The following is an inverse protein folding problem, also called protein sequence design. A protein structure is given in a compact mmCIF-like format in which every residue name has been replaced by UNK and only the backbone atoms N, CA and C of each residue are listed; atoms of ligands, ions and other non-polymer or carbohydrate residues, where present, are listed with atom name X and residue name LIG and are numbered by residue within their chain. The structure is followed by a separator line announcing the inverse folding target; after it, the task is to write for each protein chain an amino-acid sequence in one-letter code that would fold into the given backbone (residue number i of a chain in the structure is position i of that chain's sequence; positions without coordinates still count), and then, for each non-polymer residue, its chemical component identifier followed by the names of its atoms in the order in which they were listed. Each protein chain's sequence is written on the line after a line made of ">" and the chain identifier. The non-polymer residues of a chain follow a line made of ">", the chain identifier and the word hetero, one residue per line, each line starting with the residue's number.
data_IF_459402217584
#
_entry.id   IF_459402217584
#
_cell.length_a   1.000
_cell.length_b   1.000
_cell.length_c   1.000
_cell.angle_alpha   90.00
_cell.angle_beta   90.00
_cell.angle_gamma   90.00
#
_symmetry.space_group_name_H-M   'P 1'
#
loop_
_entity.id
_entity.type
_entity.pdbx_description
1 polymer ?
#
# COMPACT_ATOMS: atom_id res chain seq x y z
N UNK A 1 -33.55 31.49 -12.87
CA UNK A 1 -33.18 31.49 -12.06
C UNK A 1 -33.28 30.29 -10.71
N UNK A 2 -33.99 29.17 -11.34
CA UNK A 2 -34.51 27.91 -10.11
C UNK A 2 -33.20 26.73 -10.46
N UNK A 3 -32.33 26.80 -11.23
CA UNK A 3 -30.83 26.01 -11.63
C UNK A 3 -29.99 26.12 -10.16
N UNK A 4 -29.90 26.93 -9.36
CA UNK A 4 -28.66 26.79 -8.27
C UNK A 4 -28.68 26.03 -7.03
N UNK A 5 -30.20 25.35 -7.41
CA UNK A 5 -30.46 24.76 -5.53
C UNK A 5 -30.20 23.23 -6.16
N UNK A 6 -30.34 22.79 -7.18
CA UNK A 6 -29.71 21.29 -7.51
C UNK A 6 -27.94 21.47 -7.37
N UNK A 7 -27.21 21.98 -7.88
CA UNK A 7 -26.16 22.37 -7.69
C UNK A 7 -25.56 22.09 -6.50
N UNK A 8 -26.53 22.69 -5.09
CA UNK A 8 -25.59 23.05 -4.56
C UNK A 8 -26.23 21.89 -3.21
N UNK A 9 -27.07 21.03 -3.25
CA UNK A 9 -27.53 19.60 -2.73
C UNK A 9 -26.27 18.40 -3.47
N UNK A 10 -25.91 18.26 -4.37
CA UNK A 10 -24.49 18.07 -5.53
C UNK A 10 -23.56 17.73 -4.45
N UNK A 11 -23.44 19.46 -4.03
CA UNK A 11 -21.45 19.82 -3.45
C UNK A 11 -22.05 19.21 -1.93
N UNK A 12 -22.99 19.20 -1.51
CA UNK A 12 -22.79 18.63 0.16
C UNK A 12 -22.98 17.24 0.65
N UNK A 13 -22.28 16.29 -0.62
CA UNK A 13 -22.75 14.78 -0.72
C UNK A 13 -21.57 14.10 -0.10
N UNK A 14 -20.60 14.98 -0.75
CA UNK A 14 -18.74 14.30 -0.62
C UNK A 14 -18.00 14.68 0.27
N UNK A 15 -18.10 14.13 1.10
CA UNK A 15 -16.95 14.30 2.24
C UNK A 15 -17.27 13.67 3.94
N UNK A 16 -17.79 12.63 3.87
CA UNK A 16 -17.61 11.54 4.95
C UNK A 16 -16.97 10.41 4.68
N UNK A 17 -15.69 10.52 4.64
CA UNK A 17 -15.06 9.14 4.30
C UNK A 17 -15.20 8.41 5.86
N UNK A 18 -15.20 6.94 5.88
CA UNK A 18 -15.25 6.93 7.22
C UNK A 18 -13.83 6.39 7.66
N UNK A 19 -13.80 6.78 8.67
CA UNK A 19 -12.52 6.59 10.13
C UNK A 19 -12.36 4.80 10.03
N UNK A 20 -11.09 4.93 9.44
CA UNK A 20 -10.68 3.25 9.42
C UNK A 20 -10.98 2.70 10.70
N UNK A 21 -11.77 1.78 11.59
CA UNK A 21 -11.75 0.82 12.68
C UNK A 21 -10.19 0.38 13.04
N UNK A 22 -9.62 0.60 14.13
CA UNK A 22 -8.79 0.40 14.29
C UNK A 22 -8.41 -1.66 14.13
N UNK A 23 -7.53 -1.65 13.59
CA UNK A 23 -7.12 -3.57 13.04
C UNK A 23 -6.54 -3.72 14.10
N UNK A 24 -7.76 -4.71 14.96
CA UNK A 24 -6.95 -6.33 16.10
C UNK A 24 -6.35 -6.72 14.97
N UNK A 25 -5.36 -7.14 15.81
CA UNK A 25 -4.24 -8.27 14.59
C UNK A 25 -3.64 -8.91 16.05
N UNK A 26 -3.62 -10.24 15.64
CA UNK A 26 -2.45 -11.03 16.49
C UNK A 26 -1.30 -11.04 15.64
N UNK A 27 0.11 -10.97 16.75
CA UNK A 27 1.02 -10.71 16.18
C UNK A 27 1.42 -12.52 16.37
N UNK A 28 2.46 -12.82 14.76
CA UNK A 28 2.87 -14.04 15.18
C UNK A 28 3.84 -15.01 16.49
N UNK A 29 3.86 -15.63 17.02
CA UNK A 29 4.58 -16.06 17.86
C UNK A 29 6.15 -16.04 17.31
N UNK A 30 6.02 -16.28 16.09
CA UNK A 30 7.40 -16.42 15.20
C UNK A 30 8.12 -14.66 14.92
N UNK A 31 7.38 -13.76 15.52
CA UNK A 31 7.38 -12.20 15.88
C UNK A 31 7.74 -11.85 16.67
N UNK A 32 7.73 -12.49 17.82
CA UNK A 32 8.29 -12.61 19.13
C UNK A 32 9.55 -12.98 19.55
N UNK A 33 10.11 -13.46 18.29
CA UNK A 33 11.58 -14.24 18.22
C UNK A 33 12.59 -13.14 17.32
N UNK A 34 13.60 -12.36 18.00
CA UNK A 34 14.43 -11.14 17.23
C UNK A 34 15.00 -12.16 16.08
N UNK A 35 15.19 -13.75 16.00
CA UNK A 35 15.91 -13.62 14.89
C UNK A 35 15.02 -14.56 13.66
N UNK A 36 13.88 -14.25 13.91
CA UNK A 36 12.89 -15.50 12.90
C UNK A 36 12.83 -14.23 11.83
N UNK A 37 12.95 -15.31 10.67
CA UNK A 37 13.12 -14.92 9.52
C UNK A 37 12.18 -15.60 8.33
N UNK A 38 10.96 -14.99 8.08
CA UNK A 38 9.56 -16.11 7.52
C UNK A 38 9.41 -16.97 6.36
N UNK A 39 11.29 -16.55 5.65
CA UNK A 39 11.71 -16.78 4.62
C UNK A 39 13.06 -17.21 4.66
N UNK A 40 13.82 -18.43 4.35
CA UNK A 40 15.57 -18.59 4.46
C UNK A 40 15.84 -17.89 2.82
N UNK A 41 15.33 -18.17 1.93
CA UNK A 41 15.64 -18.18 0.86
C UNK A 41 15.56 -17.14 0.47
N UNK A 42 16.95 -16.41 0.38
CA UNK A 42 17.22 -15.25 -0.42
C UNK A 42 16.61 -14.96 -1.56
N UNK A 43 16.43 -13.20 -1.39
CA UNK A 43 15.20 -12.37 -2.30
C UNK A 43 14.01 -13.07 -2.75
N UNK A 44 13.75 -14.09 -2.01
CA UNK A 44 12.32 -14.13 -2.08
C UNK A 44 11.31 -13.47 -0.95
N UNK A 45 9.79 -12.98 -1.39
CA UNK A 45 8.99 -12.95 -0.57
C UNK A 45 8.47 -13.72 0.28
N UNK A 46 8.05 -13.15 1.53
CA UNK A 46 7.70 -14.14 2.68
C UNK A 46 6.08 -15.03 2.60
N UNK A 47 5.29 -14.24 1.11
CA UNK A 47 4.40 -15.10 0.81
C UNK A 47 4.70 -15.63 -0.69
N UNK A 48 5.91 -15.80 -1.33
CA UNK A 48 6.60 -16.06 -2.36
C UNK A 48 7.69 -17.17 -1.86
N UNK A 49 7.57 -18.16 -1.27
CA UNK A 49 9.02 -18.36 -0.21
C UNK A 49 9.19 -19.79 -1.12
N UNK A 50 9.61 -19.73 -2.27
CA UNK A 50 10.04 -20.86 -3.48
C UNK A 50 11.66 -20.18 -4.36
N UNK A 51 12.36 -20.91 -4.60
CA UNK A 51 13.81 -21.06 -5.66
C UNK A 51 13.29 -20.64 -6.61
N UNK A 52 13.77 -19.80 -6.73
CA UNK A 52 13.50 -18.50 -8.33
C UNK A 52 12.30 -17.65 -8.33
N UNK A 53 11.73 -17.28 -7.12
CA UNK A 53 10.53 -16.71 -6.32
C UNK A 53 10.86 -15.17 -7.24
N UNK A 54 10.60 -14.32 -7.52
CA UNK A 54 10.35 -12.67 -7.35
C UNK A 54 10.63 -12.12 -6.19
N UNK A 55 11.85 -11.25 -6.05
CA UNK A 55 11.79 -10.69 -4.64
C UNK A 55 11.44 -9.68 -4.50
N UNK A 56 11.00 -8.46 -5.04
CA UNK A 56 9.94 -7.58 -4.93
C UNK A 56 8.84 -7.54 -6.25
N UNK A 57 7.86 -8.23 -6.05
CA UNK A 57 6.47 -8.32 -6.80
C UNK A 57 5.96 -6.56 -6.98
N UNK A 58 6.58 -5.69 -6.29
CA UNK A 58 5.79 -4.69 -6.29
C UNK A 58 6.65 -3.81 -7.03
N UNK A 59 6.22 -2.96 -8.35
CA UNK A 59 6.68 -2.11 -9.31
C UNK A 59 6.68 -0.73 -7.93
N UNK A 60 7.50 -0.03 -7.70
CA UNK A 60 7.78 1.26 -7.28
C UNK A 60 8.55 1.72 -7.68
N UNK A 61 7.72 2.73 -8.61
CA UNK A 61 8.17 3.44 -8.85
C UNK A 61 8.55 4.62 -8.43
N UNK A 62 9.79 5.89 -9.03
CA UNK A 62 10.34 6.66 -8.28
C UNK A 62 9.04 7.91 -8.47
N UNK A 63 8.86 8.03 -7.21
CA UNK A 63 7.79 9.48 -7.18
C UNK A 63 8.51 10.47 -7.42
N UNK A 64 7.98 11.68 -7.82
CA UNK A 64 8.50 13.31 -7.96
C UNK A 64 9.15 14.19 -6.40
N UNK A 65 8.41 13.01 -5.96
CA UNK A 65 9.30 13.93 -3.91
C UNK A 65 10.52 12.90 -3.65
N UNK A 66 10.55 11.47 -4.24
CA UNK A 66 11.46 10.81 -3.97
C UNK A 66 12.91 11.01 -4.97
N UNK A 67 12.78 11.98 -5.68
CA UNK A 67 13.93 12.20 -6.53
C UNK A 67 14.80 11.65 -7.12
N UNK A 68 15.00 10.24 -7.47
CA UNK A 68 15.65 9.45 -7.92
C UNK A 68 16.10 10.23 -9.23
N UNK A 69 17.33 9.51 -9.84
CA UNK A 69 18.38 9.88 -10.83
C UNK A 69 17.16 9.03 -11.78
N UNK A 70 16.40 9.23 -12.56
CA UNK A 70 15.65 8.65 -13.81
C UNK A 70 14.17 8.93 -13.66
N UNK A 71 13.65 9.48 -12.78
CA UNK A 71 12.08 9.77 -13.09
C UNK A 71 11.02 8.58 -12.98
N UNK A 72 10.09 8.55 -13.29
CA UNK A 72 8.80 7.80 -13.10
C UNK A 72 9.27 7.21 -14.13
N UNK A 73 10.34 5.56 -14.46
CA UNK A 73 10.27 5.49 -15.66
C UNK A 73 8.97 4.74 -16.69
N UNK A 74 8.23 5.48 -17.18
CA UNK A 74 7.35 4.91 -17.85
C UNK A 74 8.27 4.41 -19.19
N UNK A 75 8.74 3.30 -19.55
CA UNK A 75 8.76 2.65 -20.76
C UNK A 75 7.77 1.70 -21.00
#
# INVERSE_FOLDING_TARGET
>A
MKFSIITLYLITLASAAPAAKPQSGEISYGALNRDHIPCSVKGASAANCRPGAEANPYNRGCNAIEKCRGGVGDN
#
